data_IF_269547012437
#
_entry.id   IF_269547012437
#
_cell.length_a   1.000
_cell.length_b   1.000
_cell.length_c   1.000
_cell.angle_alpha   90.00
_cell.angle_beta   90.00
_cell.angle_gamma   90.00
#
_symmetry.space_group_name_H-M   'P 1'
#
loop_
_entity.id
_entity.type
_entity.pdbx_description
1 polymer ?
#
# COMPACT_ATOMS: atom_id res chain seq x y z
N UNK A 1 -11.00 17.66 -2.88
CA UNK A 1 -10.60 18.14 -1.15
C UNK A 1 -11.32 17.30 -0.75
N UNK A 2 -10.35 17.24 0.59
CA UNK A 2 -10.77 16.36 1.61
C UNK A 2 -12.41 16.26 2.18
N UNK A 3 -12.75 15.31 2.29
CA UNK A 3 -14.32 15.05 3.02
C UNK A 3 -14.72 15.88 4.53
N UNK A 4 -13.02 15.34 5.38
CA UNK A 4 -12.93 15.61 6.54
C UNK A 4 -11.82 16.85 7.08
N UNK A 5 -11.93 17.11 7.96
CA UNK A 5 -10.97 18.22 8.14
C UNK A 5 -9.95 17.98 8.77
N UNK A 6 -8.95 18.33 7.89
CA UNK A 6 -7.32 17.89 8.23
C UNK A 6 -7.06 18.52 9.55
N UNK A 7 -6.56 17.74 10.59
CA UNK A 7 -5.39 17.80 11.74
C UNK A 7 -4.70 18.58 11.56
N UNK A 8 -4.39 19.56 11.93
CA UNK A 8 -3.08 20.42 11.93
C UNK A 8 -1.74 19.83 12.23
N UNK A 9 -0.71 19.34 11.88
CA UNK A 9 0.31 18.81 12.36
C UNK A 9 1.04 19.60 13.81
N UNK A 10 0.14 20.19 14.09
CA UNK A 10 1.21 20.83 15.45
C UNK A 10 -0.10 20.75 16.56
N UNK A 11 -1.34 20.02 15.92
CA UNK A 11 -1.97 19.87 17.37
C UNK A 11 -1.70 19.57 18.53
N UNK A 12 -2.58 19.98 19.30
CA UNK A 12 -2.32 19.93 20.88
C UNK A 12 -3.05 18.71 21.61
N UNK A 13 -3.20 17.81 20.37
CA UNK A 13 -3.80 16.29 21.07
C UNK A 13 -2.79 15.13 21.07
N UNK A 14 -2.20 15.23 22.71
CA UNK A 14 -1.40 14.26 22.80
C UNK A 14 -1.15 12.90 21.85
N UNK A 15 -2.64 12.61 21.78
CA UNK A 15 -2.61 11.05 21.50
C UNK A 15 -1.69 11.19 19.52
N UNK A 16 -2.60 11.95 18.94
CA UNK A 16 -2.80 12.39 17.65
C UNK A 16 -1.14 13.08 17.46
N UNK A 17 -0.33 13.89 18.16
CA UNK A 17 0.94 13.85 17.98
C UNK A 17 1.92 12.66 18.52
N UNK A 18 1.73 11.65 19.25
CA UNK A 18 2.71 10.75 19.60
C UNK A 18 2.30 10.24 18.18
N UNK A 19 1.49 10.25 17.23
CA UNK A 19 1.07 8.87 16.02
C UNK A 19 2.34 10.09 15.21
N UNK A 20 1.87 11.09 14.69
CA UNK A 20 3.06 11.70 13.95
C UNK A 20 4.01 11.73 14.60
N UNK A 21 4.57 12.03 15.28
CA UNK A 21 6.20 11.84 15.51
C UNK A 21 7.00 10.69 15.14
N UNK A 22 5.79 9.60 15.86
CA UNK A 22 6.25 8.11 14.95
C UNK A 22 6.73 8.34 13.91
N UNK A 23 5.08 8.63 12.80
CA UNK A 23 5.12 8.59 11.67
C UNK A 23 6.50 9.55 10.86
N UNK A 24 6.69 10.80 11.49
CA UNK A 24 7.87 11.35 11.17
C UNK A 24 9.33 10.37 10.99
N UNK A 25 9.49 10.05 12.50
CA UNK A 25 10.67 8.83 12.84
C UNK A 25 10.55 8.11 11.86
N UNK A 26 10.15 7.44 11.30
CA UNK A 26 9.37 6.13 11.02
C UNK A 26 10.12 5.97 9.41
N UNK A 27 8.97 6.96 8.88
CA UNK A 27 9.44 7.33 7.73
C UNK A 27 10.27 8.38 7.10
N UNK A 28 10.91 8.99 8.15
CA UNK A 28 12.25 9.99 8.10
C UNK A 28 11.80 11.06 7.16
N UNK A 29 10.39 11.78 7.29
CA UNK A 29 9.84 12.93 6.51
C UNK A 29 9.63 14.15 8.03
N UNK A 30 9.50 15.33 7.30
CA UNK A 30 9.24 16.58 8.10
C UNK A 30 8.04 16.43 7.95
N UNK A 31 7.21 16.89 6.86
CA UNK A 31 5.64 17.11 6.93
C UNK A 31 5.08 15.87 6.75
N UNK A 32 3.59 15.52 7.62
CA UNK A 32 2.69 14.67 7.63
C UNK A 32 2.11 14.69 6.59
N UNK A 33 1.86 13.41 5.94
CA UNK A 33 1.22 13.07 4.67
C UNK A 33 -0.66 13.24 4.89
N UNK A 34 -1.00 14.05 4.22
CA UNK A 34 -2.90 14.48 4.10
C UNK A 34 -3.43 13.15 4.69
N UNK A 35 -3.11 12.31 4.30
CA UNK A 35 -3.95 10.82 4.53
C UNK A 35 -4.23 10.55 6.49
N UNK A 36 -2.81 10.99 6.92
CA UNK A 36 -2.78 10.88 8.61
C UNK A 36 -3.32 12.09 9.25
N UNK A 37 -3.44 13.37 8.39
CA UNK A 37 -4.57 14.33 9.07
C UNK A 37 -5.56 14.40 8.74
N UNK A 38 -5.82 13.80 7.94
CA UNK A 38 -7.22 13.22 7.42
C UNK A 38 -7.58 12.04 8.86
N UNK A 39 -7.37 10.67 8.91
CA UNK A 39 -7.52 9.85 9.77
C UNK A 39 -7.47 10.16 11.23
N UNK A 40 -6.36 11.35 11.90
CA UNK A 40 -6.32 11.99 12.56
C UNK A 40 -7.75 12.49 13.14
N UNK A 41 -8.72 12.86 12.31
CA UNK A 41 -9.98 13.31 12.66
C UNK A 41 -10.50 12.52 13.65
N UNK A 42 -10.40 10.94 13.90
CA UNK A 42 -10.67 9.73 14.61
C UNK A 42 -8.92 9.20 15.01
N UNK A 43 -8.49 10.20 16.65
CA UNK A 43 -7.70 9.43 17.05
C UNK A 43 -7.36 7.93 17.13
N UNK A 44 -8.07 7.31 17.37
CA UNK A 44 -8.41 5.92 17.37
C UNK A 44 -7.92 5.11 16.46
N UNK A 45 -8.54 5.76 15.40
CA UNK A 45 -8.34 4.79 13.87
C UNK A 45 -7.32 5.21 13.14
N UNK A 46 -6.74 6.62 13.68
CA UNK A 46 -5.04 6.45 12.80
C UNK A 46 -4.09 6.02 13.83
N UNK A 47 -4.68 5.57 15.20
CA UNK A 47 -3.31 4.69 16.01
C UNK A 47 -3.15 3.00 15.49
N UNK A 48 -4.80 2.49 14.81
CA UNK A 48 -4.67 1.53 14.84
C UNK A 48 -4.32 1.19 12.81
N UNK A 49 -4.51 2.14 12.18
CA UNK A 49 -4.14 1.91 11.01
C UNK A 49 -2.73 2.36 10.65
N UNK A 50 -1.59 2.99 12.01
CA UNK A 50 -0.23 3.44 11.62
C UNK A 50 0.33 1.84 12.29
N UNK A 51 -0.39 1.94 13.61
CA UNK A 51 0.07 0.03 13.73
C UNK A 51 0.11 -1.18 12.86
N UNK A 52 -1.37 -1.28 12.18
CA UNK A 52 -1.27 -1.78 10.41
C UNK A 52 0.03 -1.98 9.98
N UNK A 53 0.43 -0.66 9.21
CA UNK A 53 1.54 -0.30 8.08
C UNK A 53 2.65 -0.81 8.80
N UNK A 54 2.89 -0.29 10.02
CA UNK A 54 4.09 -0.83 10.63
C UNK A 54 4.70 -2.18 10.79
N UNK A 55 3.25 -3.12 10.38
CA UNK A 55 3.33 -4.78 10.97
C UNK A 55 3.29 -5.17 9.56
N UNK A 56 2.78 -4.80 8.94
CA UNK A 56 2.77 -5.46 7.28
C UNK A 56 3.75 -5.03 6.48
N UNK A 57 4.26 -3.38 5.99
CA UNK A 57 5.48 -3.04 5.73
C UNK A 57 6.70 -2.90 6.26
N UNK A 58 6.92 -3.58 7.43
CA UNK A 58 8.21 -3.70 7.77
C UNK A 58 8.86 -5.08 7.14
N UNK A 59 10.28 -4.70 7.08
CA UNK A 59 11.00 -5.64 5.84
C UNK A 59 10.64 -7.28 6.49
N UNK A 60 10.54 -8.21 5.69
CA UNK A 60 10.69 -9.89 6.15
C UNK A 60 11.06 -10.38 5.17
N UNK A 61 9.70 -11.67 4.63
CA UNK A 61 10.42 -12.47 3.12
C UNK A 61 10.41 -11.78 2.16
N UNK A 62 9.25 -10.93 2.33
CA UNK A 62 9.37 -9.95 1.14
C UNK A 62 10.34 -8.37 1.83
N UNK A 63 11.21 -7.83 1.01
CA UNK A 63 11.63 -6.66 1.73
C UNK A 63 10.77 -5.39 1.11
N UNK A 64 11.09 -4.32 1.96
CA UNK A 64 10.16 -3.15 1.14
C UNK A 64 10.00 -2.31 -0.16
N UNK A 65 11.02 -2.63 -0.91
CA UNK A 65 10.84 -2.23 -2.15
C UNK A 65 9.57 -2.98 -2.93
N UNK A 66 9.51 -4.76 -2.96
CA UNK A 66 8.64 -5.19 -3.18
C UNK A 66 7.05 -4.96 -2.33
N UNK A 67 7.24 -4.98 -1.30
CA UNK A 67 5.59 -4.08 -0.61
C UNK A 67 5.63 -2.99 -1.22
N UNK A 68 5.92 -1.98 -1.34
CA UNK A 68 5.95 -0.78 -2.13
C UNK A 68 5.39 -1.27 -3.62
N UNK A 69 6.31 -1.74 -4.41
CA UNK A 69 5.82 -2.11 -5.72
C UNK A 69 4.23 -2.96 -5.64
N UNK A 70 4.25 -3.98 -4.64
CA UNK A 70 2.86 -4.71 -4.57
C UNK A 70 1.60 -3.18 -4.51
N UNK A 71 1.85 -2.33 -3.33
CA UNK A 71 0.63 -1.29 -2.80
C UNK A 71 1.03 -0.51 -3.89
N UNK A 72 1.60 0.00 -5.13
CA UNK A 72 1.51 0.49 -6.18
C UNK A 72 0.73 -0.23 -7.47
N UNK A 73 0.80 -1.18 -7.29
CA UNK A 73 0.52 -1.87 -8.42
C UNK A 73 -1.39 -2.23 -8.22
N UNK A 74 -1.81 -2.02 -6.63
CA UNK A 74 -3.29 -2.62 -5.92
C UNK A 74 -3.34 -1.15 -6.53
N UNK A 75 -2.81 0.36 -6.26
CA UNK A 75 -3.44 1.37 -5.86
C UNK A 75 -3.80 1.74 -7.58
N UNK A 76 -3.17 1.30 -8.13
CA UNK A 76 -3.17 1.77 -9.79
C UNK A 76 -4.57 0.76 -10.65
N UNK A 77 -4.48 -0.14 -10.20
CA UNK A 77 -5.92 -1.07 -10.40
C UNK A 77 -7.09 -0.75 -9.87
N UNK A 78 -7.05 -0.37 -8.55
CA UNK A 78 -7.97 0.94 -7.75
C UNK A 78 -8.40 2.02 -8.46
N UNK A 79 -7.65 2.81 -8.84
CA UNK A 79 -7.45 4.04 -9.41
C UNK A 79 -7.34 5.06 -8.49
N UNK A 80 -6.74 4.84 -7.37
CA UNK A 80 -6.27 5.49 -6.48
C UNK A 80 -5.05 6.55 -6.51
N UNK A 81 -5.24 7.89 -6.73
CA UNK A 81 -4.14 8.57 -7.96
C UNK A 81 -3.32 9.01 -6.20
N UNK A 82 -4.39 9.27 -5.32
CA UNK A 82 -3.08 9.89 -4.07
C UNK A 82 -2.61 8.60 -3.34
N UNK A 83 -2.80 7.37 -3.69
CA UNK A 83 -2.04 6.16 -3.26
C UNK A 83 -0.88 5.77 -4.63
N UNK A 84 -1.22 5.71 -5.75
CA UNK A 84 -0.42 5.90 -6.84
C UNK A 84 0.95 6.71 -6.53
N UNK A 85 0.34 7.87 -6.52
CA UNK A 85 1.61 8.92 -6.28
C UNK A 85 2.83 9.02 -4.81
N UNK A 86 1.75 8.03 -3.92
CA UNK A 86 2.54 8.09 -2.36
C UNK A 86 3.28 6.95 -2.48
N UNK A 87 2.76 5.76 -3.16
CA UNK A 87 3.98 4.66 -3.36
C UNK A 87 4.93 4.42 -4.13
N UNK A 88 4.93 4.83 -5.56
CA UNK A 88 5.57 5.25 -6.34
C UNK A 88 6.67 5.87 -5.63
N UNK A 89 6.42 7.31 -4.85
CA UNK A 89 7.39 7.59 -4.54
C UNK A 89 7.81 7.27 -3.37
N UNK A 90 7.39 6.16 -2.92
CA UNK A 90 8.37 5.40 -1.56
C UNK A 90 9.54 4.18 -2.32
N UNK A 91 8.88 3.65 -3.45
CA UNK A 91 9.22 2.80 -4.07
C UNK A 91 10.82 3.91 -5.02
N UNK A 92 10.65 4.79 -5.73
CA UNK A 92 11.82 5.42 -5.90
C UNK A 92 12.63 5.81 -4.97
N UNK A 93 12.24 6.33 -3.62
CA UNK A 93 13.14 6.69 -2.62
C UNK A 93 14.17 5.05 -2.31
N UNK A 94 14.09 4.15 -2.93
CA UNK A 94 14.20 2.82 -2.38
C UNK A 94 14.81 2.29 -3.88
N UNK A 95 14.98 3.44 -4.85
CA UNK A 95 15.44 3.13 -5.85
C UNK A 95 15.32 2.59 -6.98
N UNK A 96 13.77 2.60 -6.98
CA UNK A 96 12.81 2.57 -8.40
C UNK A 96 13.55 2.95 -9.41
N UNK A 97 13.78 3.68 -10.30
CA UNK A 97 14.28 4.30 -11.17
C UNK A 97 13.32 4.27 -12.36
N UNK A 98 12.93 5.08 -13.44
CA UNK A 98 11.79 5.58 -14.00
C UNK A 98 11.64 4.16 -15.21
N UNK A 99 12.66 2.95 -15.53
CA UNK A 99 12.57 2.27 -16.28
C UNK A 99 11.69 1.29 -15.60
N UNK A 100 12.29 0.90 -14.10
CA UNK A 100 11.59 -0.19 -13.44
C UNK A 100 9.66 0.41 -12.83
N UNK A 101 10.00 1.60 -12.77
CA UNK A 101 8.53 2.19 -12.77
C UNK A 101 7.81 1.85 -14.35
N UNK A 102 8.63 1.95 -15.55
CA UNK A 102 7.65 1.20 -16.68
C UNK A 102 7.88 -0.02 -16.68
N UNK A 103 8.68 -0.92 -16.35
CA UNK A 103 7.75 -2.76 -15.88
C UNK A 103 6.78 -2.72 -14.79
N UNK A 104 6.85 -1.79 -13.57
CA UNK A 104 5.36 -2.17 -12.90
C UNK A 104 4.41 -1.96 -13.68
N UNK A 105 4.38 -0.42 -14.18
CA UNK A 105 3.11 -0.26 -15.43
C UNK A 105 2.95 -1.22 -16.58
N UNK A 106 3.35 -2.10 -16.57
CA UNK A 106 3.81 -2.93 -18.33
C UNK A 106 2.74 -4.53 -17.56
N UNK A 107 3.36 -4.89 -15.98
CA UNK A 107 2.89 -6.01 -15.37
C UNK A 107 1.41 -5.64 -14.96
N UNK A 108 0.94 -4.41 -14.73
CA UNK A 108 -0.12 -4.13 -13.90
C UNK A 108 -1.29 -3.84 -15.32
N UNK A 109 -1.12 -3.71 -16.20
CA UNK A 109 -1.56 -3.73 -17.61
C UNK A 109 -1.64 -4.49 -17.88
N UNK A 110 -1.02 -5.54 -18.17
CA UNK A 110 -0.66 -6.80 -18.60
C UNK A 110 -1.73 -7.87 -17.73
N UNK A 111 -1.98 -7.65 -16.45
CA UNK A 111 -2.82 -9.00 -15.80
C UNK A 111 -4.32 -7.94 -15.41
N UNK A 112 -4.16 -7.05 -15.76
CA UNK A 112 -5.56 -5.90 -15.94
C UNK A 112 -5.88 -6.50 -17.23
N UNK A 113 -5.98 -6.49 -18.12
CA UNK A 113 -6.29 -7.20 -19.34
C UNK A 113 -6.52 -8.80 -19.18
N UNK A 114 -5.61 -9.66 -18.74
CA UNK A 114 -5.76 -11.11 -18.57
C UNK A 114 -7.37 -11.25 -17.86
N UNK A 115 -7.23 -10.50 -16.67
CA UNK A 115 -7.85 -10.64 -15.44
C UNK A 115 -9.95 -10.65 -16.04
N UNK A 116 -9.81 -9.60 -16.77
CA UNK A 116 -11.31 -9.33 -17.88
C UNK A 116 -10.98 -10.53 -18.59
N UNK A 117 -10.33 -10.96 -19.18
CA UNK A 117 -10.64 -11.84 -20.12
C UNK A 117 -10.88 -13.17 -19.92
N UNK A 118 -10.33 -13.75 -18.29
CA UNK A 118 -10.37 -15.39 -17.95
C UNK A 118 -12.00 -14.91 -17.26
N UNK A 119 -12.41 -13.52 -16.44
CA UNK A 119 -13.24 -13.29 -15.59
C UNK A 119 -14.28 -13.16 -17.15
N UNK A 120 -14.57 -12.68 -18.01
CA UNK A 120 -15.45 -12.43 -18.96
C UNK A 120 -15.31 -13.79 -19.75
N UNK A 121 -14.25 -14.85 -19.47
CA UNK A 121 -14.85 -16.14 -20.37
C UNK A 121 -15.03 -17.17 -19.41
N UNK A 122 -15.07 -16.98 -18.03
CA UNK A 122 -15.96 -18.25 -16.65
C UNK A 122 -14.90 -19.22 -16.64
N UNK A 123 -13.53 -18.67 -17.26
CA UNK A 123 -12.23 -20.19 -17.30
C UNK A 123 -12.24 -20.70 -15.33
N UNK A 124 -12.76 -21.52 -15.27
CA UNK A 124 -12.59 -22.38 -13.95
C UNK A 124 -10.73 -22.69 -13.80
N UNK A 125 -10.23 -22.52 -12.85
CA UNK A 125 -8.84 -22.83 -12.63
C UNK A 125 -8.37 -23.93 -12.51
N UNK A 126 -7.31 -24.55 -13.66
CA UNK A 126 -6.61 -25.72 -13.50
C UNK A 126 -5.00 -25.79 -13.34
N UNK A 127 -4.94 -24.72 -12.46
CA UNK A 127 -3.32 -24.33 -12.31
C UNK A 127 -3.49 -24.24 -10.68
N UNK A 128 -2.96 -24.73 -9.72
CA UNK A 128 -2.50 -24.60 -8.60
C UNK A 128 -1.45 -24.28 -7.92
N UNK A 129 -1.19 -23.74 -6.59
CA UNK A 129 0.06 -23.37 -5.91
C UNK A 129 0.07 -24.74 -4.79
N UNK A 130 1.58 -25.23 -5.38
CA UNK A 130 1.80 -26.06 -4.09
C UNK A 130 1.96 -25.27 -2.61
N UNK A 131 0.67 -26.67 -1.46
CA UNK A 131 0.69 -26.01 -0.47
C UNK A 131 1.48 -27.64 0.04
N UNK A 132 2.44 -26.94 1.06
CA UNK A 132 2.65 -28.05 1.79
C UNK A 132 2.26 -28.56 2.67
N UNK A 133 0.94 -29.68 1.86
CA UNK A 133 0.24 -30.17 2.57
C UNK A 133 0.72 -32.28 2.28
N UNK A 134 0.39 -32.93 3.50
CA UNK A 134 0.89 -34.66 2.81
C UNK A 134 -1.12 -34.90 2.61
N UNK A 135 -1.89 -33.91 1.98
CA UNK A 135 -3.29 -34.53 1.52
C UNK A 135 -3.43 -33.77 -0.32
N UNK A 136 -3.79 -34.58 -1.07
CA UNK A 136 -4.15 -34.13 -2.00
C UNK A 136 -5.61 -33.22 -2.27
N UNK A 137 -5.17 -31.98 -2.90
CA UNK A 137 -7.08 -31.39 -3.15
C UNK A 137 -7.79 -32.17 -3.91
N UNK A 138 -9.23 -31.85 -2.89
CA UNK A 138 -10.09 -32.27 -3.71
C UNK A 138 -10.18 -32.01 -5.15
N UNK A 139 -10.46 -33.08 -5.74
CA UNK A 139 -10.97 -32.94 -7.49
C UNK A 139 -11.87 -31.75 -8.09
#
# INVERSE_FOLDING_TARGET
MPTVKLVDENTNNPRVRAVFDDIKATRKIERIPNIWRALAANPEHLELCWQQVKAIMKPGKLDLMTKEIIAAAVSISNGCDYCVNSHLAAAQKLGLDDEGMGEVLAVVGLYNQFNRLVWGLQIEPDVFPKVDSSEPRPK
#
